data_IF_755790539135
#
_entry.id   IF_755790539135
#
_cell.length_a   1.000
_cell.length_b   1.000
_cell.length_c   1.000
_cell.angle_alpha   90.00
_cell.angle_beta   90.00
_cell.angle_gamma   90.00
#
_symmetry.space_group_name_H-M   'P 1'
#
loop_
_entity.id
_entity.type
_entity.pdbx_description
1 polymer ?
#
# COMPACT_ATOMS: atom_id res chain seq x y z
N UNK A 1 -21.55 -7.73 -6.85
CA UNK A 1 -21.06 -8.98 -7.40
C UNK A 1 -19.64 -9.10 -5.67
N UNK A 2 -19.54 -10.12 -5.30
CA UNK A 2 -18.71 -10.23 -4.18
C UNK A 2 -17.59 -9.77 -4.44
N UNK A 3 -16.47 -9.28 -3.02
CA UNK A 3 -15.15 -9.11 -3.33
C UNK A 3 -14.46 -10.56 -3.79
N UNK A 4 -14.97 -10.87 -2.79
CA UNK A 4 -14.12 -12.68 -3.17
C UNK A 4 -14.40 -13.34 -4.80
N UNK A 5 -14.89 -12.73 -5.10
CA UNK A 5 -14.81 -13.19 -6.57
C UNK A 5 -14.13 -12.72 -7.37
N UNK A 6 -13.12 -11.12 -7.07
CA UNK A 6 -12.21 -10.44 -7.50
C UNK A 6 -11.23 -11.41 -7.89
N UNK A 7 -10.23 -11.21 -8.53
CA UNK A 7 -9.06 -11.54 -9.24
C UNK A 7 -7.94 -11.03 -8.24
N UNK A 8 -6.97 -11.11 -8.05
CA UNK A 8 -5.69 -10.42 -7.30
C UNK A 8 -4.54 -10.17 -8.61
N UNK A 9 -4.02 -9.16 -8.71
CA UNK A 9 -3.21 -9.13 -9.45
C UNK A 9 -1.97 -8.74 -8.96
N UNK A 10 -0.96 -9.19 -8.50
CA UNK A 10 0.28 -9.11 -8.10
C UNK A 10 1.26 -8.55 -8.83
N UNK A 11 1.90 -7.13 -8.86
CA UNK A 11 3.14 -7.06 -9.50
C UNK A 11 4.33 -6.65 -8.97
N UNK A 12 5.64 -7.54 -9.34
CA UNK A 12 6.82 -7.94 -8.38
C UNK A 12 7.72 -6.87 -9.09
N UNK A 13 7.64 -6.04 -10.03
CA UNK A 13 8.96 -5.21 -10.30
C UNK A 13 9.38 -5.48 -11.37
N UNK A 14 10.39 -5.35 -11.73
CA UNK A 14 11.24 -5.05 -10.49
C UNK A 14 11.62 -3.20 -10.65
N UNK A 15 12.40 -2.31 -9.72
CA UNK A 15 12.33 -1.04 -9.99
C UNK A 15 12.83 -0.84 -10.93
N UNK A 16 12.56 0.36 -11.44
CA UNK A 16 12.91 1.41 -12.73
C UNK A 16 12.50 0.10 -14.25
N UNK A 17 11.78 -0.83 -13.93
CA UNK A 17 10.92 -1.65 -15.24
C UNK A 17 9.51 -1.03 -15.09
N UNK A 18 9.80 0.41 -15.06
CA UNK A 18 7.92 1.30 -15.55
C UNK A 18 7.11 0.54 -14.80
N UNK A 19 7.05 0.14 -13.44
CA UNK A 19 5.50 -0.46 -12.79
C UNK A 19 4.86 0.41 -12.39
N UNK A 20 5.61 2.13 -12.41
CA UNK A 20 4.86 3.46 -11.99
C UNK A 20 3.56 3.89 -13.52
N UNK A 21 4.40 3.95 -14.71
CA UNK A 21 3.45 3.53 -15.78
C UNK A 21 2.31 2.63 -15.92
N UNK A 22 2.66 0.77 -15.93
CA UNK A 22 1.97 -0.05 -15.81
C UNK A 22 0.39 0.31 -14.28
N UNK A 23 0.94 1.03 -13.18
CA UNK A 23 -0.04 1.17 -12.02
C UNK A 23 -0.83 1.94 -12.50
N UNK A 24 -0.89 3.26 -13.45
CA UNK A 24 -1.58 4.00 -13.62
C UNK A 24 -2.10 3.74 -15.36
N UNK A 25 -1.52 2.78 -15.82
CA UNK A 25 -2.07 2.31 -17.12
C UNK A 25 -3.52 1.74 -16.20
N UNK A 26 -3.36 0.11 -15.46
CA UNK A 26 -4.63 -0.16 -14.85
C UNK A 26 -5.61 0.45 -14.19
N UNK A 27 -4.80 1.62 -13.49
CA UNK A 27 -5.51 2.30 -12.76
C UNK A 27 -6.59 3.09 -12.82
N UNK A 28 -6.63 3.51 -14.84
CA UNK A 28 -7.16 3.81 -15.43
C UNK A 28 -8.57 3.46 -15.95
N UNK A 29 -8.15 1.89 -15.76
CA UNK A 29 -9.72 0.90 -15.94
C UNK A 29 -10.95 0.94 -14.74
N UNK A 30 -11.96 0.90 -15.41
CA UNK A 30 -12.93 0.46 -14.04
C UNK A 30 -12.97 -0.84 -13.63
N UNK A 31 -12.09 -1.58 -14.06
CA UNK A 31 -12.34 -3.14 -14.16
C UNK A 31 -11.12 -3.52 -13.09
N UNK A 32 -10.20 -2.24 -12.80
CA UNK A 32 -8.93 -2.55 -11.58
C UNK A 32 -9.36 -1.77 -10.55
N UNK A 33 -9.28 -2.40 -9.53
CA UNK A 33 -8.98 -1.75 -8.19
C UNK A 33 -7.54 -1.68 -7.85
N UNK A 34 -7.26 -0.35 -7.79
CA UNK A 34 -5.92 -0.70 -6.29
C UNK A 34 -5.90 -0.19 -5.33
N UNK A 35 -5.21 -0.43 -4.15
CA UNK A 35 -4.88 -0.36 -2.65
C UNK A 35 -4.99 1.49 -2.71
N UNK A 36 -5.50 1.81 -0.89
CA UNK A 36 -5.57 2.94 -0.86
C UNK A 36 -3.68 4.14 -1.17
N UNK A 37 -3.23 3.25 -1.12
CA UNK A 37 -1.40 4.06 -1.07
C UNK A 37 -0.77 2.85 -2.31
N UNK A 38 -0.04 3.67 -3.44
CA UNK A 38 0.61 2.74 -4.57
C UNK A 38 2.14 2.56 -3.65
N UNK A 39 2.25 1.30 -4.14
CA UNK A 39 3.32 -0.01 -3.35
C UNK A 39 3.07 -0.43 -1.83
N UNK A 40 2.15 -1.07 -1.52
CA UNK A 40 1.85 -1.67 -0.27
C UNK A 40 2.91 -2.38 0.85
N UNK A 41 3.84 -2.43 -0.61
CA UNK A 41 5.20 -3.16 0.29
C UNK A 41 5.11 -4.56 1.35
N UNK A 42 3.81 -5.09 1.70
CA UNK A 42 3.17 -6.09 1.77
C UNK A 42 3.69 -6.91 2.59
N UNK A 43 4.24 -7.89 1.46
CA UNK A 43 4.60 -8.88 1.29
C UNK A 43 6.37 -8.56 1.66
N UNK A 44 6.93 -7.43 1.13
CA UNK A 44 8.68 -7.41 1.36
C UNK A 44 8.54 -7.32 3.14
N UNK A 45 7.23 -6.32 3.70
CA UNK A 45 7.51 -6.15 4.89
C UNK A 45 7.51 -7.39 5.73
N UNK A 46 6.34 -8.11 5.44
CA UNK A 46 6.24 -9.54 5.97
C UNK A 46 7.67 -10.22 6.23
N UNK A 47 7.63 -10.57 5.26
CA UNK A 47 9.10 -11.13 5.06
C UNK A 47 10.52 -10.86 5.05
N UNK A 48 10.92 -9.75 4.97
CA UNK A 48 12.27 -9.09 5.11
C UNK A 48 12.16 -8.52 6.29
N UNK A 49 12.92 -9.16 7.58
CA UNK A 49 12.64 -7.64 8.76
C UNK A 49 13.18 -6.58 8.87
N UNK A 50 14.65 -6.69 8.00
CA UNK A 50 15.45 -5.53 8.00
C UNK A 50 14.03 -4.28 7.57
N UNK A 51 13.24 -4.60 6.58
CA UNK A 51 12.48 -3.72 5.66
C UNK A 51 11.18 -3.31 6.70
N UNK A 52 10.68 -3.51 7.66
CA UNK A 52 10.06 -3.51 8.77
C UNK A 52 10.72 -2.85 9.95
N UNK A 53 11.56 -3.11 10.08
CA UNK A 53 12.59 -2.88 11.21
C UNK A 53 12.42 -1.22 10.73
N UNK A 54 13.18 -0.60 9.73
CA UNK A 54 13.23 0.35 8.91
C UNK A 54 12.20 1.27 8.69
N UNK A 55 11.27 0.37 8.10
CA UNK A 55 9.82 1.43 8.15
C UNK A 55 8.88 2.11 9.55
N UNK A 56 8.87 0.57 10.87
CA UNK A 56 9.15 1.10 12.26
C UNK A 56 9.25 2.70 12.66
N UNK A 57 11.10 2.56 12.25
CA UNK A 57 11.97 3.84 12.81
C UNK A 57 11.47 4.83 12.15
N UNK A 58 11.46 4.78 10.90
CA UNK A 58 10.88 6.19 10.32
C UNK A 58 9.55 6.83 10.32
N UNK A 59 8.73 5.90 10.86
CA UNK A 59 7.35 5.72 11.13
C UNK A 59 7.32 6.93 12.81
N UNK A 60 7.84 5.89 13.19
CA UNK A 60 8.23 6.96 14.71
C UNK A 60 8.78 8.00 14.44
N UNK A 61 10.05 8.26 14.22
CA UNK A 61 10.45 9.83 13.43
C UNK A 61 9.38 10.81 13.16
N UNK A 62 8.49 10.31 11.99
CA UNK A 62 7.46 11.08 11.51
C UNK A 62 7.03 11.44 12.60
N UNK A 63 5.98 10.45 13.04
CA UNK A 63 5.07 10.59 14.06
C UNK A 63 5.65 11.48 15.76
N UNK A 64 7.17 11.69 16.05
CA UNK A 64 7.59 12.21 17.07
C UNK A 64 7.74 13.69 16.49
N UNK A 65 7.98 13.82 15.63
CA UNK A 65 8.55 15.09 14.71
C UNK A 65 6.92 15.94 14.27
N UNK A 66 5.87 15.32 14.84
CA UNK A 66 3.99 16.10 14.73
C UNK A 66 4.60 16.68 15.90
N UNK A 67 4.69 18.54 15.43
CA UNK A 67 4.26 19.67 16.77
C UNK A 67 3.07 19.39 16.69
N UNK A 68 2.97 21.07 17.09
CA UNK A 68 0.77 21.47 17.15
C UNK A 68 0.29 21.34 15.76
N UNK A 69 -0.81 20.95 16.03
CA UNK A 69 -1.25 20.39 14.45
C UNK A 69 -1.84 22.00 14.06
N UNK A 70 -1.37 22.79 13.07
CA UNK A 70 -1.37 23.73 12.59
C UNK A 70 -1.71 23.29 11.18
N UNK A 71 -2.22 24.08 10.23
CA UNK A 71 -2.32 24.01 8.53
C UNK A 71 -1.13 23.42 7.97
N UNK A 72 -0.14 23.98 8.52
CA UNK A 72 1.43 23.41 7.69
C UNK A 72 1.86 22.08 7.97
N UNK A 73 0.56 21.18 8.63
CA UNK A 73 1.30 19.65 9.15
C UNK A 73 0.01 18.87 8.57
N UNK A 74 -0.85 19.23 7.47
CA UNK A 74 -1.90 18.37 7.09
C UNK A 74 -1.10 17.43 6.30
N UNK A 75 -0.24 17.37 5.42
CA UNK A 75 0.20 16.61 4.59
C UNK A 75 1.01 15.37 5.33
N UNK A 76 1.45 15.96 6.16
CA UNK A 76 2.69 15.12 7.23
C UNK A 76 1.54 13.79 8.17
N UNK A 77 0.80 14.70 8.87
CA UNK A 77 -0.54 13.86 9.07
C UNK A 77 -1.25 12.88 8.12
N UNK A 78 -1.38 13.23 6.88
CA UNK A 78 -1.77 12.24 6.10
C UNK A 78 -0.99 10.98 5.81
N UNK A 79 0.34 11.62 5.48
CA UNK A 79 0.95 10.35 5.56
C UNK A 79 1.69 9.78 6.35
N UNK A 80 1.39 9.80 7.45
CA UNK A 80 1.00 9.29 9.00
C UNK A 80 0.15 8.55 8.99
N UNK A 81 -0.99 8.80 8.78
CA UNK A 81 -2.69 7.90 8.46
C UNK A 81 -2.08 7.17 7.63
N UNK A 82 -1.40 7.15 6.35
CA UNK A 82 -1.15 6.01 5.51
C UNK A 82 -0.45 5.11 5.90
N UNK A 83 0.89 5.57 6.37
CA UNK A 83 1.91 4.58 7.15
C UNK A 83 1.10 3.38 8.52
N UNK A 84 0.40 4.17 9.69
CA UNK A 84 -0.58 3.46 10.29
C UNK A 84 -1.46 2.42 9.89
N UNK A 85 -2.07 2.97 8.55
CA UNK A 85 -2.86 1.84 7.59
C UNK A 85 -2.07 0.76 7.35
N UNK A 86 -0.54 0.78 6.87
CA UNK A 86 0.22 0.12 6.62
C UNK A 86 0.68 -1.10 7.73
N UNK A 87 0.90 -0.64 8.88
CA UNK A 87 1.44 -0.99 10.06
C UNK A 87 0.00 -2.64 10.43
N UNK A 88 -1.09 -1.78 10.28
CA UNK A 88 -2.36 -2.54 11.03
C UNK A 88 -2.29 -3.70 9.71
N UNK A 89 -2.09 -3.44 8.18
CA UNK A 89 -2.48 -4.42 7.41
C UNK A 89 -1.10 -4.92 7.30
N UNK A 90 0.03 -5.01 7.69
CA UNK A 90 1.24 -5.79 8.01
C UNK A 90 1.52 -7.11 8.86
N UNK A 91 -0.27 -7.06 10.22
CA UNK A 91 0.02 -8.01 10.95
C UNK A 91 -0.94 -9.11 10.80
N UNK A 92 -2.08 -9.36 10.01
CA UNK A 92 -2.93 -9.77 9.52
C UNK A 92 -3.44 -9.62 8.04
N UNK A 93 -3.32 -10.68 6.69
CA UNK A 93 -3.70 -10.51 6.01
C UNK A 93 -5.02 -10.20 5.54
N UNK A 94 -5.78 -10.68 6.15
CA UNK A 94 -7.24 -10.17 6.22
C UNK A 94 -7.73 -8.71 6.26
N UNK A 95 -6.93 -7.90 7.00
CA UNK A 95 -6.41 -6.81 7.13
C UNK A 95 -6.00 -5.82 5.63
N UNK A 96 -5.07 -6.67 4.95
CA UNK A 96 -4.25 -6.44 4.17
C UNK A 96 -5.68 -6.35 2.98
N UNK A 97 -6.73 -7.71 3.13
CA UNK A 97 -7.95 -7.51 1.90
C UNK A 97 -8.41 -6.35 2.20
N UNK A 98 -8.80 -5.96 3.75
CA UNK A 98 -9.78 -5.04 4.00
C UNK A 98 -9.34 -3.73 3.52
N UNK A 99 -8.14 -3.07 2.81
CA UNK A 99 -7.24 -2.50 2.08
C UNK A 99 -8.08 -1.85 0.95
N UNK A 100 -8.75 -3.05 0.07
CA UNK A 100 -9.37 -2.96 -1.41
C UNK A 100 -10.96 -3.58 -0.85
N UNK A 101 -11.39 -4.24 0.11
CA UNK A 101 -12.34 -4.29 0.04
C UNK A 101 -13.37 -2.88 0.60
N UNK A 102 -12.79 -2.05 1.29
CA UNK A 102 -13.21 -0.82 2.07
C UNK A 102 -13.58 0.29 0.32
N UNK A 103 -12.89 -0.42 -0.33
CA UNK A 103 -13.61 1.05 -2.19
C UNK A 103 -13.76 -0.09 -3.09
N UNK A 104 -14.21 -1.65 -3.05
CA UNK A 104 -14.64 -2.32 -3.96
C UNK A 104 -16.20 -1.68 -4.22
N UNK A 105 -16.57 -1.64 -5.21
CA UNK A 105 -17.58 -1.28 -5.78
C UNK A 105 -18.04 -2.39 -7.46
N UNK A 106 -17.25 -3.36 -6.89
CA UNK A 106 -17.70 -4.35 -8.10
C UNK A 106 -16.58 -4.24 -9.23
N UNK A 107 -15.62 -4.06 -9.20
CA UNK A 107 -14.18 -4.62 -10.52
C UNK A 107 -13.85 -5.57 -10.18
N UNK A 108 -13.53 -6.36 -11.37
CA UNK A 108 -13.35 -7.67 -12.17
C UNK A 108 -11.84 -8.62 -11.26
N UNK A 109 -10.66 -7.08 -10.73
CA UNK A 109 -9.73 -7.51 -10.34
C UNK A 109 -8.84 -6.38 -9.17
N UNK A 110 -8.47 -6.77 -8.17
CA UNK A 110 -8.06 -5.60 -7.19
C UNK A 110 -5.94 -6.34 -7.52
N UNK A 111 -5.34 -5.15 -7.51
CA UNK A 111 -4.14 -4.87 -7.69
C UNK A 111 -2.99 -4.34 -6.48
N UNK A 112 -1.89 -5.17 -6.14
CA UNK A 112 -0.72 -4.49 -5.60
C UNK A 112 0.34 -4.44 -6.51
N UNK A 113 1.50 -3.73 -6.74
CA UNK A 113 2.53 -3.42 -7.55
C UNK A 113 3.54 -2.59 -6.75
N UNK A 114 4.51 -3.42 -6.17
CA UNK A 114 5.49 -3.05 -5.64
C UNK A 114 6.84 -3.96 -6.00
N UNK A 115 7.57 -2.73 -6.15
CA UNK A 115 8.80 -3.27 -7.10
C UNK A 115 9.62 -4.19 -5.90
N UNK A 116 10.05 -3.80 -5.01
CA UNK A 116 10.27 -4.56 -3.75
C UNK A 116 10.16 -5.98 -3.44
N UNK A 117 8.91 -6.25 -4.66
CA UNK A 117 8.71 -7.98 -3.80
C UNK A 117 9.68 -8.64 -4.88
N UNK A 118 10.20 -8.04 -5.94
CA UNK A 118 11.32 -8.55 -6.77
C UNK A 118 12.47 -8.48 -5.72
N UNK A 119 12.92 -9.53 -5.23
CA UNK A 119 13.89 -9.60 -4.02
C UNK A 119 15.69 -9.53 -4.91
N UNK A 120 15.91 -9.60 -6.44
CA UNK A 120 16.93 -9.48 -7.08
C UNK A 120 17.94 -8.33 -6.66
#
# INVERSE_FOLDING_TARGET
MNFESAKFIVGLGAQKAATTWLSYYLESTQDVLFGPTKELHHFSRLYLPYNFHKFLENFKRKVTSIGDISGDNIKQIEDIKNDAIHLDALTDIEKYYDLFRCKYTGQKYFADISPSYALI
#
